data_IF_411270057461
#
_entry.id   IF_411270057461
#
_cell.length_a   1.000
_cell.length_b   1.000
_cell.length_c   1.000
_cell.angle_alpha   90.00
_cell.angle_beta   90.00
_cell.angle_gamma   90.00
#
_symmetry.space_group_name_H-M   'P 1'
#
loop_
_entity.id
_entity.type
_entity.pdbx_description
1 polymer ?
#
# COMPACT_ATOMS: atom_id res chain seq x y z
N UNK A 1 -5.69 0.24 22.69
CA UNK A 1 -6.92 1.65 22.37
C UNK A 1 -7.54 1.16 21.25
N UNK A 2 -6.90 1.52 20.64
CA UNK A 2 -7.62 1.52 18.81
C UNK A 2 -8.41 0.28 18.76
N UNK A 3 -8.08 -0.86 18.74
CA UNK A 3 -8.91 -1.99 18.56
C UNK A 3 -10.20 -1.88 19.55
N UNK A 4 -10.04 -1.65 20.80
CA UNK A 4 -10.96 -1.19 21.90
C UNK A 4 -12.40 -0.25 21.10
N UNK A 5 -11.78 1.50 20.31
CA UNK A 5 -12.48 1.67 20.07
C UNK A 5 -13.41 1.44 18.80
N UNK A 6 -12.79 0.26 17.85
CA UNK A 6 -13.50 0.19 16.61
C UNK A 6 -13.87 -0.92 17.68
N UNK A 7 -13.83 -1.99 18.85
CA UNK A 7 -14.81 -2.68 18.75
C UNK A 7 -16.00 -2.14 19.66
N UNK A 8 -16.22 -0.99 19.90
CA UNK A 8 -17.44 0.04 20.15
C UNK A 8 -18.10 1.01 18.91
N UNK A 9 -17.47 0.17 17.93
CA UNK A 9 -18.36 1.11 16.69
C UNK A 9 -17.66 2.15 15.72
N UNK A 10 -16.24 2.16 16.70
CA UNK A 10 -15.91 3.54 15.66
C UNK A 10 -15.46 2.96 14.10
N UNK A 11 -15.76 4.24 13.48
CA UNK A 11 -15.07 3.71 11.84
C UNK A 11 -13.44 3.77 11.51
N UNK A 12 -13.42 2.58 11.11
CA UNK A 12 -12.19 2.03 10.66
C UNK A 12 -11.59 2.15 9.56
N UNK A 13 -12.63 3.06 9.00
CA UNK A 13 -12.12 3.97 7.67
C UNK A 13 -11.74 5.34 7.36
N UNK A 14 -12.13 6.26 8.44
CA UNK A 14 -12.10 7.59 9.57
C UNK A 14 -10.85 7.94 8.63
N UNK A 15 -10.47 9.21 8.12
CA UNK A 15 -9.41 9.97 7.62
C UNK A 15 -9.22 10.90 8.29
N UNK A 16 -8.15 11.32 9.01
CA UNK A 16 -7.52 12.29 9.25
C UNK A 16 -7.17 13.67 8.17
N UNK A 17 -6.59 14.74 8.69
CA UNK A 17 -6.97 15.97 8.06
C UNK A 17 -5.93 16.00 6.38
N UNK A 18 -4.89 14.53 6.43
CA UNK A 18 -4.08 14.83 5.09
C UNK A 18 -4.75 13.52 4.49
N UNK A 19 -5.92 13.35 4.78
CA UNK A 19 -6.56 11.65 4.10
C UNK A 19 -6.20 10.48 4.93
N UNK A 20 -5.26 10.00 5.73
CA UNK A 20 -5.09 9.39 5.71
C UNK A 20 -5.88 8.37 6.85
N UNK A 21 -6.23 7.15 6.51
CA UNK A 21 -7.17 5.79 7.14
C UNK A 21 -5.94 5.48 8.09
N UNK A 22 -7.00 4.90 9.08
CA UNK A 22 -5.89 3.80 10.26
C UNK A 22 -5.31 3.03 9.83
N UNK A 23 -5.31 2.37 8.52
CA UNK A 23 -4.95 1.53 7.74
C UNK A 23 -3.38 2.06 7.12
N UNK A 24 -3.41 3.03 6.67
CA UNK A 24 -2.64 3.64 6.02
C UNK A 24 -1.33 3.99 6.95
N UNK A 25 -2.02 4.57 8.17
CA UNK A 25 -0.90 4.62 9.22
C UNK A 25 -0.53 3.53 9.81
N UNK A 26 -0.74 2.26 9.72
CA UNK A 26 -0.56 1.32 10.56
C UNK A 26 0.51 0.33 9.53
N UNK A 27 0.28 0.89 8.12
CA UNK A 27 1.42 0.55 6.90
C UNK A 27 2.46 1.41 7.07
N UNK A 28 2.13 2.76 7.65
CA UNK A 28 3.45 3.65 7.34
C UNK A 28 4.50 3.81 8.65
N UNK A 29 3.82 2.86 9.94
CA UNK A 29 4.29 2.25 11.16
C UNK A 29 5.04 1.21 11.65
N UNK A 30 4.73 0.32 10.11
CA UNK A 30 4.80 -0.61 9.62
C UNK A 30 4.43 -2.07 11.01
N UNK A 31 3.30 -1.44 11.19
CA UNK A 31 2.66 -2.35 12.65
C UNK A 31 1.56 -3.52 11.59
N UNK A 32 2.50 -4.76 11.71
CA UNK A 32 1.84 -5.63 10.64
C UNK A 32 0.65 -6.51 12.01
N UNK A 33 0.84 -6.31 13.03
CA UNK A 33 -0.51 -6.49 13.94
C UNK A 33 -1.78 -5.56 13.98
N UNK A 34 -1.27 -4.38 13.58
CA UNK A 34 -2.38 -3.57 13.83
C UNK A 34 -2.97 -3.79 11.88
N UNK A 35 -2.43 -3.47 11.55
CA UNK A 35 -2.69 -4.18 9.81
C UNK A 35 -3.35 -5.67 9.48
N UNK A 36 -3.28 -6.44 10.20
CA UNK A 36 -4.03 -7.22 9.90
C UNK A 36 -5.50 -7.35 10.51
N UNK A 37 -5.29 -6.58 11.94
CA UNK A 37 -6.42 -6.24 12.62
C UNK A 37 -7.50 -5.27 11.89
N UNK A 38 -6.80 -4.28 11.51
CA UNK A 38 -7.84 -3.39 10.65
C UNK A 38 -8.24 -4.31 9.15
N UNK A 39 -7.60 -4.60 8.41
CA UNK A 39 -8.23 -5.68 7.66
C UNK A 39 -9.35 -6.69 7.75
N UNK A 40 -9.67 -7.59 9.06
CA UNK A 40 -10.21 -8.52 9.23
C UNK A 40 -11.35 -7.37 9.76
N UNK A 41 -11.24 -6.36 10.28
CA UNK A 41 -12.46 -5.47 10.71
C UNK A 41 -13.28 -4.19 9.26
N UNK A 42 -12.76 -4.81 8.03
CA UNK A 42 -13.16 -4.03 7.18
C UNK A 42 -12.83 -2.91 6.74
N UNK A 43 -11.21 -2.69 7.08
CA UNK A 43 -10.27 -1.25 5.92
C UNK A 43 -10.51 -1.72 5.11
N UNK A 44 -10.79 -0.41 4.30
CA UNK A 44 -10.40 -0.48 2.53
C UNK A 44 -9.40 -0.60 2.60
N UNK A 45 -8.87 -1.84 2.00
CA UNK A 45 -7.67 -1.90 1.55
C UNK A 45 -6.89 -0.91 0.60
N UNK A 46 -7.37 -0.21 -0.55
CA UNK A 46 -7.03 0.36 -1.79
C UNK A 46 -6.80 2.14 -0.97
N UNK A 47 -7.71 2.62 0.07
CA UNK A 47 -8.04 3.61 0.32
C UNK A 47 -6.63 4.40 -0.65
N UNK A 48 -7.24 5.75 -0.31
CA UNK A 48 -6.06 6.58 -0.75
C UNK A 48 -6.33 7.99 0.32
N UNK A 49 -4.86 8.29 0.70
CA UNK A 49 -5.04 9.40 1.17
C UNK A 49 -4.85 10.68 0.25
N UNK A 50 -4.71 11.65 0.68
CA UNK A 50 -4.49 13.36 -0.01
C UNK A 50 -3.50 13.45 -0.48
N UNK A 51 -2.51 12.62 -0.68
CA UNK A 51 -1.30 12.53 -1.55
C UNK A 51 -1.35 11.52 -2.31
N UNK A 52 -2.26 10.84 -2.67
CA UNK A 52 -2.51 9.62 -3.47
C UNK A 52 -1.61 8.36 -3.15
N UNK A 53 -1.16 8.23 -1.63
CA UNK A 53 -1.11 6.85 -1.64
C UNK A 53 -1.87 6.13 -0.95
N UNK A 54 -1.90 4.93 -1.26
CA UNK A 54 -2.60 3.63 -0.82
C UNK A 54 -1.37 2.72 0.50
N UNK A 55 -2.08 2.19 1.19
CA UNK A 55 -1.36 1.04 2.18
C UNK A 55 -0.07 0.48 1.86
N UNK A 56 -0.91 0.04 0.62
CA UNK A 56 0.54 -1.02 -0.56
C UNK A 56 1.52 0.18 -0.68
N UNK A 57 1.17 1.16 -1.61
CA UNK A 57 2.26 1.80 -1.83
C UNK A 57 3.53 2.45 -1.14
N UNK A 58 2.32 2.88 0.31
CA UNK A 58 3.32 2.98 1.79
C UNK A 58 4.18 1.90 2.24
N UNK A 59 3.74 0.81 1.87
CA UNK A 59 4.49 -0.33 2.27
C UNK A 59 5.86 -0.65 2.19
N UNK A 60 5.23 -0.76 0.27
CA UNK A 60 6.55 -0.59 -0.58
C UNK A 60 7.81 0.42 -0.14
N UNK A 61 7.97 1.62 -0.04
CA UNK A 61 8.25 3.06 0.27
C UNK A 61 9.14 2.40 1.41
N UNK A 62 8.67 1.83 2.40
CA UNK A 62 9.17 1.75 3.63
C UNK A 62 9.88 0.02 3.76
N UNK A 63 9.67 -0.42 2.80
CA UNK A 63 10.58 -1.81 2.21
C UNK A 63 9.85 -2.89 3.34
N UNK A 64 8.87 -2.91 3.47
CA UNK A 64 7.79 -3.72 4.53
C UNK A 64 7.28 -4.93 3.61
N UNK A 65 8.29 -5.66 3.09
CA UNK A 65 7.76 -6.64 2.76
C UNK A 65 6.74 -7.61 3.10
N UNK A 66 6.96 -7.90 4.40
CA UNK A 66 5.84 -8.55 5.08
C UNK A 66 4.28 -8.10 4.30
N UNK A 67 4.29 -6.88 4.98
CA UNK A 67 3.08 -6.00 5.10
C UNK A 67 2.62 -5.80 3.25
N UNK A 68 3.58 -5.95 2.25
CA UNK A 68 3.00 -5.55 0.68
C UNK A 68 2.59 -6.85 0.63
N UNK A 69 2.73 -8.16 0.69
CA UNK A 69 2.90 -9.80 0.88
C UNK A 69 1.20 -9.81 1.08
N UNK A 70 1.11 -9.35 2.38
CA UNK A 70 -0.16 -9.80 3.18
C UNK A 70 -1.12 -8.52 2.77
N UNK A 71 -1.04 -7.39 2.08
CA UNK A 71 -2.02 -6.68 1.07
C UNK A 71 -2.31 -7.16 -0.29
N UNK A 72 -1.14 -7.60 -1.00
CA UNK A 72 -1.45 -8.39 -1.82
C UNK A 72 -2.36 -9.62 -1.77
N UNK A 73 -1.84 -10.44 -0.92
CA UNK A 73 -2.64 -11.96 -0.46
C UNK A 73 -4.30 -11.55 -0.28
N UNK A 74 -4.14 -9.95 0.07
CA UNK A 74 -5.54 -9.81 0.61
C UNK A 74 -6.27 -9.11 -0.37
N UNK A 75 -6.05 -8.98 -1.41
CA UNK A 75 -6.59 -8.34 -2.55
C UNK A 75 -6.56 -6.68 -2.89
N UNK A 76 -4.97 -6.51 -2.62
CA UNK A 76 -4.81 -5.03 -2.35
C UNK A 76 -4.78 -5.15 -4.11
N UNK A 77 -4.84 -3.67 -4.99
CA UNK A 77 -5.29 -3.72 -6.21
C UNK A 77 -3.18 -2.76 -6.72
N UNK A 78 -2.41 -4.00 -7.13
CA UNK A 78 -1.44 -4.01 -7.72
C UNK A 78 -1.16 -2.99 -8.90
N UNK A 79 -1.94 -2.47 -9.47
CA UNK A 79 -1.81 -1.74 -10.37
C UNK A 79 -2.32 0.37 -9.95
N UNK A 80 -2.73 0.59 -8.84
CA UNK A 80 -2.96 1.96 -8.41
C UNK A 80 -2.19 2.49 -7.90
N UNK A 81 -1.71 3.95 -9.06
CA UNK A 81 -1.17 4.81 -8.40
C UNK A 81 -0.66 5.11 -7.03
N UNK A 82 0.27 5.50 -6.70
CA UNK A 82 0.12 5.99 -5.08
C UNK A 82 0.71 7.83 -5.96
N UNK A 83 1.20 8.67 -4.72
CA UNK A 83 1.50 9.55 -5.10
C UNK A 83 2.90 9.72 -6.51
N UNK A 84 2.57 10.81 -7.44
CA UNK A 84 3.62 11.01 -8.59
C UNK A 84 2.97 9.99 -9.12
N UNK A 85 1.57 9.56 -9.56
CA UNK A 85 1.65 8.36 -10.21
C UNK A 85 2.44 7.19 -10.13
N UNK A 86 3.43 7.00 -8.93
CA UNK A 86 4.25 6.00 -8.55
C UNK A 86 3.41 4.85 -8.44
N UNK A 87 3.51 3.60 -9.59
CA UNK A 87 3.14 2.34 -8.98
C UNK A 87 3.63 1.27 -8.02
N UNK A 88 3.29 0.04 -7.13
CA UNK A 88 3.93 -0.22 -6.13
C UNK A 88 5.28 -0.77 -7.34
N UNK A 89 5.22 -1.39 -8.60
CA UNK A 89 6.34 -2.36 -9.19
C UNK A 89 7.37 -0.77 -9.17
N UNK A 90 7.27 0.59 -9.50
CA UNK A 90 8.11 1.18 -9.39
C UNK A 90 9.02 1.57 -8.55
N UNK A 91 8.19 1.69 -7.50
CA UNK A 91 8.50 1.39 -6.00
C UNK A 91 9.64 0.88 -5.86
N UNK A 92 9.34 -0.55 -6.33
CA UNK A 92 10.41 -1.73 -6.05
C UNK A 92 11.38 -1.62 -6.71
N UNK A 93 11.46 -1.59 -8.17
CA UNK A 93 12.16 -1.52 -9.32
C UNK A 93 13.36 -0.09 -8.14
N UNK A 94 12.63 1.18 -7.49
CA UNK A 94 13.88 2.20 -7.08
C UNK A 94 14.38 1.82 -5.83
N UNK A 95 13.70 0.62 -4.98
CA UNK A 95 14.36 0.05 -3.72
C UNK A 95 15.26 -0.90 -4.52
N UNK A 96 15.86 -1.60 -5.87
CA UNK A 96 16.64 -2.64 -5.91
C UNK A 96 16.02 -3.64 -5.23
N UNK A 97 14.72 -3.86 -4.59
CA UNK A 97 14.17 -5.34 -4.98
C UNK A 97 13.60 -6.62 -5.72
N UNK A 98 14.54 -7.08 -6.19
CA UNK A 98 14.35 -8.25 -7.22
C UNK A 98 13.08 -9.30 -6.78
N UNK A 99 13.34 -9.36 -5.25
CA UNK A 99 12.27 -10.44 -4.93
C UNK A 99 10.83 -9.89 -5.03
N UNK A 100 10.59 -8.45 -4.21
CA UNK A 100 9.58 -8.32 -4.43
C UNK A 100 8.94 -7.79 -6.12
N UNK A 101 9.64 -7.28 -6.79
CA UNK A 101 9.43 -7.02 -7.99
C UNK A 101 9.14 -8.37 -9.03
N UNK A 102 10.01 -9.47 -8.75
CA UNK A 102 9.26 -10.33 -9.21
C UNK A 102 7.84 -11.19 -8.69
N UNK A 103 7.63 -10.78 -7.12
CA UNK A 103 6.22 -10.91 -6.49
C UNK A 103 5.15 -9.94 -7.37
N UNK A 104 5.09 -8.94 -7.36
CA UNK A 104 4.47 -7.92 -7.66
C UNK A 104 3.95 -8.17 -8.82
N UNK A 105 4.99 -8.88 -10.09
CA UNK A 105 4.78 -9.45 -11.85
C UNK A 105 3.49 -10.60 -11.70
N UNK A 106 4.23 -11.02 -10.45
CA UNK A 106 3.33 -12.79 -10.63
C UNK A 106 1.66 -12.52 -10.10
N UNK A 107 1.39 -11.37 -9.35
CA UNK A 107 0.50 -11.26 -8.98
C UNK A 107 -0.40 -10.04 -9.97
N UNK A 108 0.24 -9.63 -11.40
CA UNK A 108 -0.62 -9.04 -12.22
C UNK A 108 -0.41 -7.63 -12.16
N UNK A 109 0.54 -7.03 -11.57
CA UNK A 109 1.27 -5.53 -11.98
C UNK A 109 1.89 -5.52 -13.68
N UNK A 110 1.48 -4.38 -13.74
CA UNK A 110 1.94 -3.93 -15.18
C UNK A 110 3.38 -3.55 -15.57
N UNK A 111 4.30 -4.51 -16.34
CA UNK A 111 5.38 -4.19 -16.74
C UNK A 111 6.03 -2.92 -17.47
N UNK A 112 4.68 -2.66 -17.90
CA UNK A 112 4.61 -1.53 -19.12
C UNK A 112 3.83 -0.04 -18.45
N UNK A 113 3.25 -0.18 -17.27
CA UNK A 113 2.78 0.95 -17.28
C UNK A 113 3.66 1.99 -16.63
N UNK A 114 3.20 3.17 -17.13
CA UNK A 114 3.93 4.60 -17.16
C UNK A 114 3.35 5.18 -15.76
N UNK A 115 4.12 6.12 -14.83
CA UNK A 115 3.73 6.77 -14.04
C UNK A 115 3.49 8.42 -14.54
N UNK A 116 3.17 9.32 -13.41
CA UNK A 116 3.17 10.85 -14.27
C UNK A 116 4.30 11.42 -14.57
N UNK A 117 5.15 10.87 -15.07
CA UNK A 117 6.66 11.35 -15.50
C UNK A 117 6.87 10.70 -16.98
N UNK A 118 6.05 9.44 -17.26
CA UNK A 118 6.23 8.61 -18.35
C UNK A 118 6.86 7.35 -18.19
N UNK A 119 7.57 7.27 -17.04
CA UNK A 119 8.50 6.56 -16.45
C UNK A 119 7.95 5.38 -16.29
N UNK A 120 8.26 4.18 -16.70
CA UNK A 120 8.20 3.06 -16.85
C UNK A 120 9.16 2.10 -15.70
N UNK A 121 8.66 0.76 -14.91
CA UNK A 121 9.53 -0.33 -14.00
C UNK A 121 10.81 -0.12 -14.98
N UNK A 122 10.59 -0.29 -16.28
CA UNK A 122 12.01 -0.65 -16.82
C UNK A 122 13.21 0.71 -17.07
N UNK A 123 12.34 1.68 -17.29
CA UNK A 123 13.24 2.86 -17.55
C UNK A 123 13.71 3.44 -16.06
N UNK A 124 13.48 3.37 -14.78
CA UNK A 124 13.36 3.77 -13.67
C UNK A 124 14.15 2.54 -12.99
N UNK A 125 14.38 1.56 -13.18
CA UNK A 125 15.46 0.35 -12.68
C UNK A 125 16.60 0.56 -12.83
#
# INVERSE_FOLDING_TARGET
>A
MVKCLIDQGGDVNIKDQNGNTPLIIACDKSDENMVKYLIDHGADIDAKNGYGDTPLTISCRNKNEKIVQYLVENGSNVSINGRYGNTPLTIECNNNNEIMVKYLIDHGANVNQEDECGLTPLTIS
#
